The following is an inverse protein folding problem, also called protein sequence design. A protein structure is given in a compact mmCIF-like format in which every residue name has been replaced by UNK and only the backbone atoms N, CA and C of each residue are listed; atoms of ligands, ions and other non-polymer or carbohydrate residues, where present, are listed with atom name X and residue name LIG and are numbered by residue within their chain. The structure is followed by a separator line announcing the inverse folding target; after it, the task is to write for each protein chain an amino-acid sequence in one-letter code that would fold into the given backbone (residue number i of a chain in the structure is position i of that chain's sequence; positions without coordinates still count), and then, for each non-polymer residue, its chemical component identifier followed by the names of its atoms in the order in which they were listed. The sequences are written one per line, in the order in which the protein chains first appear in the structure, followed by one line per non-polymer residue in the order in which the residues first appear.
data_IF_288587854735
#
_entry.id   IF_288587854735
#
_cell.length_a   1.000
_cell.length_b   1.000
_cell.length_c   1.000
_cell.angle_alpha   90.00
_cell.angle_beta   90.00
_cell.angle_gamma   90.00
#
_symmetry.space_group_name_H-M   'P 1'
#
loop_
_entity.id
_entity.type
_entity.pdbx_description
1 polymer ?
#
# COMPACT_ATOMS: atom_id res chain seq x y z
N UNK A 1 -0.32 28.40 10.78
CA UNK A 1 0.35 26.88 10.02
C UNK A 1 -0.09 27.18 8.59
N UNK A 2 0.80 28.11 7.35
CA UNK A 2 0.39 28.27 6.48
C UNK A 2 1.05 27.27 5.84
N UNK A 3 0.69 26.21 4.81
CA UNK A 3 1.33 25.45 4.06
C UNK A 3 1.70 26.23 2.67
N UNK A 4 2.75 26.61 2.95
CA UNK A 4 3.76 27.39 1.38
C UNK A 4 3.26 26.70 0.05
N UNK A 5 2.36 26.85 -0.35
CA UNK A 5 1.93 26.04 -2.03
C UNK A 5 3.16 26.92 -2.77
N UNK A 6 3.91 25.82 -3.21
CA UNK A 6 4.79 26.48 -4.22
C UNK A 6 4.14 26.26 -5.13
N UNK A 7 4.68 27.28 -5.65
CA UNK A 7 4.02 27.65 -7.72
C UNK A 7 4.71 26.64 -8.23
N UNK A 8 4.17 25.68 -9.43
CA UNK A 8 4.56 25.10 -10.43
C UNK A 8 5.51 25.51 -11.18
N UNK A 9 6.88 25.71 -11.18
CA UNK A 9 7.37 25.89 -11.74
C UNK A 9 7.49 25.34 -13.35
N UNK A 10 7.07 24.16 -13.71
CA UNK A 10 6.59 23.75 -15.02
C UNK A 10 5.70 24.38 -15.73
N UNK A 11 4.62 25.07 -15.41
CA UNK A 11 3.44 25.74 -15.82
C UNK A 11 3.24 26.98 -15.58
N UNK A 12 4.64 27.89 -14.78
CA UNK A 12 4.72 29.03 -14.01
C UNK A 12 3.18 29.58 -13.65
N UNK A 13 2.39 28.24 -12.67
CA UNK A 13 1.49 28.72 -11.68
C UNK A 13 0.28 29.04 -12.95
N UNK A 14 0.09 28.89 -14.13
CA UNK A 14 -1.23 28.69 -14.82
C UNK A 14 -1.74 27.53 -14.64
N UNK A 15 -1.50 26.48 -14.47
CA UNK A 15 -2.15 24.94 -14.60
C UNK A 15 -2.30 24.78 -16.09
N UNK A 16 -1.83 25.22 -16.91
CA UNK A 16 -1.72 24.64 -18.52
C UNK A 16 -0.47 24.88 -18.87
N UNK A 17 -0.21 24.37 -19.88
CA UNK A 17 1.28 24.10 -20.46
C UNK A 17 0.61 23.87 -22.99
N UNK A 18 1.05 24.96 -22.89
CA UNK A 18 1.10 25.45 -23.92
C UNK A 18 1.92 24.49 -25.22
N UNK A 19 1.00 23.71 -25.86
CA UNK A 19 1.67 22.86 -27.49
C UNK A 19 1.78 23.41 -28.70
N UNK A 20 0.69 24.57 -28.86
CA UNK A 20 0.95 24.97 -30.05
C UNK A 20 0.10 26.38 -29.68
N UNK A 21 0.23 27.45 -30.55
CA UNK A 21 -0.73 29.22 -31.05
C UNK A 21 -2.64 28.82 -30.13
N UNK A 22 -2.73 27.87 -30.81
CA UNK A 22 -4.15 27.50 -30.24
C UNK A 22 -4.72 26.25 -29.57
N UNK A 23 -3.24 25.35 -29.08
CA UNK A 23 -3.86 24.05 -28.25
C UNK A 23 -3.12 23.92 -26.85
N UNK A 24 -3.39 24.26 -26.21
CA UNK A 24 -3.31 23.90 -24.51
C UNK A 24 -3.55 22.20 -23.81
N UNK A 25 -3.09 22.13 -23.13
CA UNK A 25 -2.82 21.07 -22.14
C UNK A 25 -2.64 21.23 -20.91
N UNK A 26 -3.65 20.64 -20.20
CA UNK A 26 -3.65 20.46 -18.34
C UNK A 26 -2.07 20.15 -17.76
N UNK A 27 -1.80 21.29 -17.31
CA UNK A 27 0.24 20.92 -16.54
C UNK A 27 -0.08 19.21 -15.55
N UNK A 28 0.55 18.23 -16.27
CA UNK A 28 0.14 17.08 -15.77
C UNK A 28 1.11 17.34 -14.06
N UNK A 29 2.11 17.78 -13.89
CA UNK A 29 2.87 18.35 -12.90
C UNK A 29 2.27 18.82 -11.31
N UNK A 30 1.18 19.69 -11.95
CA UNK A 30 0.38 20.51 -10.72
C UNK A 30 -1.35 20.24 -10.81
N UNK A 31 -1.53 19.00 -11.83
CA UNK A 31 -2.49 18.43 -12.52
C UNK A 31 -3.53 19.53 -12.69
N UNK A 32 -3.65 20.84 -12.91
CA UNK A 32 -4.22 21.90 -13.72
C UNK A 32 -4.02 23.01 -12.47
N UNK A 33 -3.19 22.50 -11.62
CA UNK A 33 -4.01 23.60 -10.02
C UNK A 33 -3.00 24.89 -10.46
N UNK A 34 -1.73 24.74 -10.87
CA UNK A 34 -1.23 25.80 -10.76
C UNK A 34 0.32 25.85 -10.21
N UNK A 35 0.03 25.19 -8.69
CA UNK A 35 0.68 25.22 -7.65
C UNK A 35 0.94 23.30 -6.96
N UNK A 36 2.39 23.38 -6.52
CA UNK A 36 2.19 21.86 -6.30
C UNK A 36 1.24 21.91 -4.90
N UNK A 37 0.94 21.06 -4.82
CA UNK A 37 0.66 20.51 -3.63
C UNK A 37 1.74 20.23 -2.45
N UNK A 38 1.70 20.45 -1.15
CA UNK A 38 2.56 20.38 -0.57
C UNK A 38 2.49 18.22 -0.09
N UNK A 39 3.70 17.40 -0.16
CA UNK A 39 3.40 16.17 -0.41
C UNK A 39 3.37 16.45 1.43
N UNK A 40 2.30 16.10 2.06
CA UNK A 40 2.01 15.74 3.18
C UNK A 40 2.63 14.14 2.97
N UNK A 41 4.15 14.05 3.45
CA UNK A 41 4.71 12.16 3.16
C UNK A 41 3.67 11.98 4.84
N UNK A 42 2.43 11.23 4.67
CA UNK A 42 1.99 10.04 5.22
C UNK A 42 3.23 9.57 5.89
N UNK A 43 3.09 9.63 7.35
CA UNK A 43 3.93 8.24 7.77
C UNK A 43 4.20 7.09 7.16
N UNK A 44 5.02 6.39 6.48
CA UNK A 44 4.76 5.22 6.28
C UNK A 44 4.10 4.37 6.69
N UNK A 45 3.36 3.90 7.15
CA UNK A 45 2.81 2.62 8.06
C UNK A 45 3.77 1.98 7.94
N UNK A 46 4.63 1.69 9.05
CA UNK A 46 5.48 0.76 9.57
C UNK A 46 4.74 -0.42 9.27
N UNK A 47 5.21 -1.22 8.12
CA UNK A 47 4.34 -2.74 7.99
C UNK A 47 5.00 -3.60 8.93
N UNK A 48 4.77 -3.76 9.69
CA UNK A 48 4.81 -4.64 11.07
C UNK A 48 5.19 -5.98 9.99
N UNK A 49 5.63 -6.54 9.63
CA UNK A 49 6.17 -7.54 9.34
C UNK A 49 6.22 -9.08 10.20
N UNK A 50 4.74 -8.77 10.44
CA UNK A 50 4.12 -10.42 10.90
C UNK A 50 4.03 -11.47 9.74
N UNK A 51 5.29 -11.66 9.51
CA UNK A 51 5.39 -12.57 8.83
C UNK A 51 3.64 -14.21 8.99
N UNK A 52 3.13 -14.01 7.56
CA UNK A 52 2.21 -14.63 8.05
C UNK A 52 2.52 -16.35 7.81
N UNK A 53 3.91 -16.49 7.75
CA UNK A 53 4.56 -17.81 7.26
C UNK A 53 4.93 -18.57 8.65
N UNK A 54 5.07 -17.52 9.99
CA UNK A 54 5.44 -17.71 11.13
C UNK A 54 4.36 -18.38 11.86
N UNK A 55 2.99 -18.08 11.51
CA UNK A 55 1.56 -18.58 12.60
C UNK A 55 1.08 -19.92 12.06
N UNK A 56 2.11 -20.36 10.41
CA UNK A 56 1.36 -21.28 9.56
C UNK A 56 2.22 -22.45 10.32
N UNK A 57 3.70 -22.18 10.42
CA UNK A 57 4.68 -23.29 11.10
C UNK A 57 3.97 -23.80 12.30
N UNK A 58 3.65 -23.37 13.43
CA UNK A 58 3.22 -22.98 14.92
C UNK A 58 1.70 -24.06 14.60
N UNK A 59 0.99 -24.19 13.58
CA UNK A 59 -0.39 -24.83 13.54
C UNK A 59 0.00 -26.39 12.66
N UNK A 60 1.23 -26.29 11.88
CA UNK A 60 1.58 -27.83 11.49
C UNK A 60 2.39 -28.76 12.43
N UNK A 61 3.24 -28.14 13.33
CA UNK A 61 3.55 -29.22 14.24
C UNK A 61 2.53 -29.65 15.32
N UNK A 62 1.26 -28.48 16.09
CA UNK A 62 0.00 -29.10 17.03
C UNK A 62 -0.77 -30.34 16.10
N UNK A 63 -0.77 -30.09 14.86
CA UNK A 63 -1.32 -31.51 13.82
C UNK A 63 -0.75 -32.58 14.12
N UNK A 64 0.33 -32.97 14.13
CA UNK A 64 1.30 -33.91 14.44
C UNK A 64 0.58 -34.76 15.60
N UNK A 65 0.24 -34.48 16.69
CA UNK A 65 0.29 -35.21 17.33
C UNK A 65 -1.40 -35.46 17.67
N UNK A 66 -2.19 -35.47 17.38
CA UNK A 66 -3.37 -35.41 16.85
C UNK A 66 -4.08 -37.04 16.00
N UNK A 67 -2.97 -36.76 15.42
CA UNK A 67 -3.21 -38.13 14.34
C UNK A 67 -3.05 -39.06 15.38
N UNK A 68 -1.64 -39.55 15.88
CA UNK A 68 -1.28 -40.74 16.57
C UNK A 68 -2.08 -41.26 17.42
N UNK A 69 -3.01 -40.62 18.55
CA UNK A 69 -4.03 -40.74 19.31
C UNK A 69 -5.31 -41.83 19.01
N UNK A 70 -5.80 -41.16 17.97
CA UNK A 70 -6.66 -41.44 16.92
C UNK A 70 -6.74 -43.14 16.66
N UNK A 71 -5.55 -43.42 15.92
CA UNK A 71 -5.42 -44.94 15.92
C UNK A 71 -5.67 -46.44 16.70
N UNK A 72 -5.60 -45.60 17.75
CA UNK A 72 -5.25 -46.96 18.69
C UNK A 72 -7.01 -47.37 19.90
N UNK A 73 -8.28 -46.52 19.01
CA UNK A 73 -9.44 -46.83 20.05
C UNK A 73 -10.20 -47.32 19.08
N UNK A 74 -10.32 -48.26 17.62
CA UNK A 74 -10.92 -49.34 16.79
C UNK A 74 -10.68 -50.41 16.49
N UNK A 75 -10.36 -51.84 17.51
CA UNK A 75 -10.35 -52.45 17.13
C UNK A 75 -10.58 -53.36 18.79
N UNK A 76 -12.09 -53.33 18.93
CA UNK A 76 -12.91 -54.89 19.88
C UNK A 76 -14.46 -54.84 19.01
N UNK A 77 -14.24 -55.56 18.01
CA UNK A 77 -15.50 -56.49 17.48
C UNK A 77 -15.57 -57.88 18.49
N UNK A 78 -16.29 -57.81 19.55
CA UNK A 78 -16.89 -59.09 19.83
C UNK A 78 -18.40 -59.10 20.10
#
# INVERSE_FOLDING_TARGET
MGSDMAICSSCGGSGIKRISEQRFRTCQHCLGRGELQPVYSSPKPALKDRSVVHALTERAEKSKEVVFKTAAASTSVR
#
